data_IF_891395350466
#
_entry.id   IF_891395350466
#
_cell.length_a   1.000
_cell.length_b   1.000
_cell.length_c   1.000
_cell.angle_alpha   90.00
_cell.angle_beta   90.00
_cell.angle_gamma   90.00
#
_symmetry.space_group_name_H-M   'P 1'
#
loop_
_entity.id
_entity.type
_entity.pdbx_description
1 polymer ?
#
# COMPACT_ATOMS: atom_id res chain seq x y z
N UNK A 1 -3.57 1.95 0.88
CA UNK A 1 -3.17 1.74 -1.02
C UNK A 1 -4.97 2.49 -0.96
N UNK A 2 -4.58 2.85 -2.12
CA UNK A 2 -6.10 3.94 -3.59
C UNK A 2 -6.60 2.22 -3.64
N UNK A 3 -7.84 1.89 -3.14
CA UNK A 3 -8.53 0.78 -3.60
C UNK A 3 -8.88 1.04 -5.46
N UNK A 4 -9.58 2.70 -5.88
CA UNK A 4 -10.42 2.69 -6.65
C UNK A 4 -8.89 2.82 -7.88
N UNK A 5 -8.42 3.48 -7.69
CA UNK A 5 -6.88 3.43 -8.78
C UNK A 5 -6.05 1.99 -9.05
N UNK A 6 -6.50 1.03 -8.08
CA UNK A 6 -5.96 -0.33 -7.94
C UNK A 6 -7.13 -1.00 -8.92
N UNK A 7 -8.53 -0.81 -9.04
CA UNK A 7 -9.64 -1.16 -9.52
C UNK A 7 -9.44 -0.46 -11.13
N UNK A 8 -9.13 0.17 -10.82
CA UNK A 8 -8.88 1.00 -12.41
C UNK A 8 -7.84 0.09 -13.39
N UNK A 9 -6.50 0.48 -12.88
CA UNK A 9 -5.14 -0.66 -13.14
C UNK A 9 -5.94 -1.44 -13.99
N UNK A 10 -6.54 -2.44 -12.76
CA UNK A 10 -6.83 -4.05 -12.78
C UNK A 10 -7.60 -4.15 -14.34
N UNK A 11 -8.82 -2.91 -14.36
CA UNK A 11 -9.50 -2.95 -15.13
C UNK A 11 -8.82 -2.55 -16.90
N UNK A 12 -7.79 -1.80 -16.96
CA UNK A 12 -7.66 -1.68 -18.17
C UNK A 12 -6.73 -3.02 -18.79
N UNK A 13 -6.47 -3.62 -17.89
CA UNK A 13 -5.85 -5.05 -18.31
C UNK A 13 -6.96 -5.92 -18.38
N UNK A 14 -8.41 -5.78 -18.17
CA UNK A 14 -9.55 -7.07 -18.32
C UNK A 14 -9.56 -7.29 -16.96
N UNK A 15 -8.69 -7.48 -16.33
CA UNK A 15 -8.52 -8.10 -14.85
C UNK A 15 -9.18 -7.97 -13.65
N UNK A 16 -9.87 -8.76 -12.89
CA UNK A 16 -10.84 -8.37 -11.89
C UNK A 16 -9.19 -8.24 -10.67
N UNK A 17 -10.01 -7.30 -9.59
CA UNK A 17 -8.51 -6.71 -8.73
C UNK A 17 -8.48 -8.00 -7.99
N UNK A 18 -7.31 -8.52 -7.68
CA UNK A 18 -6.74 -9.70 -6.97
C UNK A 18 -6.60 -9.33 -5.31
N UNK A 19 -7.33 -10.17 -4.52
CA UNK A 19 -7.38 -9.99 -2.93
C UNK A 19 -6.42 -10.80 -2.68
N UNK A 20 -5.30 -10.47 -2.27
CA UNK A 20 -4.21 -11.57 -1.82
C UNK A 20 -4.63 -12.41 -0.77
N UNK A 21 -4.46 -13.98 -0.96
CA UNK A 21 -4.90 -14.31 0.22
C UNK A 21 -3.84 -14.47 1.72
N UNK A 22 -3.08 -13.85 1.83
CA UNK A 22 -2.44 -13.37 2.54
C UNK A 22 -1.14 -12.33 2.73
N UNK A 23 -0.29 -12.38 3.32
CA UNK A 23 0.44 -10.87 3.85
C UNK A 23 1.55 -11.63 2.66
N UNK A 24 2.01 -10.70 1.76
CA UNK A 24 3.41 -10.19 1.06
C UNK A 24 3.96 -10.03 2.14
N UNK A 25 5.67 -10.47 1.75
CA UNK A 25 6.72 -9.97 2.46
C UNK A 25 7.61 -9.93 1.77
N UNK A 26 7.37 -9.41 0.23
CA UNK A 26 8.24 -8.83 -0.82
C UNK A 26 8.53 -7.60 -0.45
N UNK A 27 10.26 -6.97 -0.67
CA UNK A 27 10.12 -5.79 -0.67
C UNK A 27 9.78 -4.68 -2.16
N UNK A 28 8.83 -3.53 -1.70
CA UNK A 28 8.34 -3.22 -2.61
C UNK A 28 8.90 -2.01 -2.47
N UNK A 29 9.37 -1.15 -3.41
CA UNK A 29 9.83 0.65 -3.70
C UNK A 29 8.78 1.17 -3.51
N UNK A 30 9.04 2.28 -2.95
CA UNK A 30 8.26 3.41 -2.43
C UNK A 30 9.12 4.86 -3.02
N UNK A 31 7.71 5.27 -3.77
CA UNK A 31 8.28 6.78 -4.87
C UNK A 31 7.43 8.28 -4.08
N UNK A 32 8.30 9.07 -4.26
CA UNK A 32 7.73 10.31 -4.24
C UNK A 32 8.54 11.08 -5.71
N UNK A 33 7.23 11.70 -6.27
CA UNK A 33 7.85 12.92 -7.49
C UNK A 33 8.72 11.71 -8.70
N UNK A 34 8.91 10.53 -9.08
CA UNK A 34 9.27 10.06 -9.68
C UNK A 34 10.53 8.87 -8.80
N UNK A 35 11.53 9.61 -7.98
CA UNK A 35 12.20 9.27 -6.80
C UNK A 35 11.94 8.12 -5.68
N UNK A 36 12.93 7.11 -5.87
CA UNK A 36 12.71 5.93 -4.69
C UNK A 36 12.68 6.46 -3.54
N UNK A 37 11.97 6.94 -2.40
CA UNK A 37 12.45 7.54 -1.36
C UNK A 37 12.21 6.22 -0.34
N UNK A 38 12.06 5.36 -0.22
CA UNK A 38 11.71 3.90 0.43
C UNK A 38 11.60 2.44 0.02
N UNK A 39 11.20 1.67 0.87
CA UNK A 39 10.99 0.38 0.65
C UNK A 39 9.45 -0.11 1.69
N UNK A 40 8.59 -0.81 0.99
CA UNK A 40 7.62 -1.89 2.32
C UNK A 40 8.34 -2.82 2.51
N UNK A 41 8.21 -3.34 3.53
CA UNK A 41 9.13 -4.83 3.95
C UNK A 41 7.79 -5.91 4.08
N UNK A 42 6.57 -5.43 4.33
CA UNK A 42 4.94 -6.45 4.11
C UNK A 42 3.75 -5.54 3.44
N UNK A 43 3.07 -6.32 3.10
CA UNK A 43 1.87 -5.68 2.52
C UNK A 43 0.45 -6.82 3.01
N UNK A 44 -0.27 -6.51 3.11
CA UNK A 44 -1.30 -7.32 2.85
C UNK A 44 -2.82 -6.83 2.66
N UNK A 45 -4.11 -7.73 2.04
CA UNK A 45 -5.16 -7.19 2.38
C UNK A 45 -5.86 -6.94 3.65
N UNK A 46 -6.54 -5.83 4.08
CA UNK A 46 -7.05 -6.16 6.06
C UNK A 46 -8.50 -6.27 5.39
N UNK A 47 -9.12 -7.68 5.94
CA UNK A 47 -10.46 -7.98 5.41
C UNK A 47 -11.54 -7.19 6.54
N UNK A 48 -11.11 -6.88 7.65
CA UNK A 48 -11.63 -5.55 8.70
C UNK A 48 -11.29 -3.95 8.02
N UNK A 49 -10.39 -3.37 7.57
CA UNK A 49 -10.33 -2.30 6.75
C UNK A 49 -10.59 -2.12 5.66
N UNK A 50 -11.25 -3.58 5.02
CA UNK A 50 -11.13 -3.54 3.29
C UNK A 50 -10.51 -2.55 2.82
N UNK A 51 -9.12 -2.46 2.88
CA UNK A 51 -8.15 -1.86 2.32
C UNK A 51 -6.83 -2.86 2.51
N UNK A 52 -5.91 -2.61 1.39
CA UNK A 52 -4.31 -2.75 1.39
C UNK A 52 -3.83 -1.89 2.25
N UNK A 53 -3.11 -2.30 3.26
CA UNK A 53 -2.25 -1.91 4.32
C UNK A 53 -1.28 -2.33 3.86
N UNK A 54 0.18 -1.31 4.29
CA UNK A 54 1.43 -2.01 4.11
C UNK A 54 2.14 -1.39 5.65
N UNK A 55 3.87 -2.10 5.81
CA UNK A 55 4.58 -1.34 6.79
C UNK A 55 5.95 -1.47 5.49
N UNK A 56 6.43 -0.18 5.98
CA UNK A 56 7.60 0.11 5.11
C UNK A 56 8.59 0.97 5.66
N UNK A 57 9.66 1.54 5.71
CA UNK A 57 10.58 2.68 5.88
C UNK A 57 10.96 3.43 4.72
N UNK A 58 10.76 5.15 5.16
CA UNK A 58 10.48 5.93 4.70
C UNK A 58 11.49 7.14 4.57
N UNK A 59 12.64 8.19 4.09
CA UNK A 59 13.16 8.90 4.38
C UNK A 59 11.75 9.98 5.13
N UNK A 60 12.66 10.24 6.00
CA UNK A 60 12.19 11.00 7.23
C UNK A 60 11.39 12.46 7.11
N UNK A 61 11.63 13.01 5.90
CA UNK A 61 10.77 13.99 5.31
C UNK A 61 9.25 13.22 4.71
N UNK A 62 9.34 11.96 4.21
CA UNK A 62 7.94 11.94 3.66
C UNK A 62 7.35 10.53 4.83
N UNK A 63 7.56 10.93 6.34
CA UNK A 63 6.91 10.07 7.56
C UNK A 63 5.67 10.76 8.10
N UNK A 64 5.61 11.91 7.56
CA UNK A 64 4.60 12.73 8.30
C UNK A 64 3.14 12.06 7.58
N UNK A 65 1.88 12.20 8.54
CA UNK A 65 0.93 11.72 8.38
C UNK A 65 0.47 12.01 7.44
N UNK A 66 -0.85 11.77 6.70
CA UNK A 66 -0.93 11.98 5.72
C UNK A 66 -0.28 12.25 4.80
N UNK A 67 0.98 12.23 4.32
CA UNK A 67 1.52 12.22 2.84
C UNK A 67 1.37 11.07 2.40
N UNK A 68 1.15 12.05 0.50
CA UNK A 68 0.76 10.83 -0.37
C UNK A 68 1.98 9.66 -0.89
N UNK A 69 2.47 8.82 -1.16
CA UNK A 69 3.41 8.04 -1.73
C UNK A 69 2.83 7.61 -2.91
N UNK A 70 3.89 6.79 -3.59
CA UNK A 70 3.77 5.80 -4.90
C UNK A 70 4.24 4.48 -4.55
N UNK A 71 3.21 3.70 -4.41
CA UNK A 71 3.93 2.19 -4.14
C UNK A 71 3.63 1.43 -5.34
N UNK A 72 4.77 0.50 -5.85
CA UNK A 72 4.89 -0.15 -6.66
C UNK A 72 3.95 -1.99 -6.50
N UNK A 73 2.94 -1.76 -7.96
CA UNK A 73 2.33 -2.70 -8.31
C UNK A 73 2.91 -3.71 -9.26
N UNK A 74 3.21 -4.10 -9.28
CA UNK A 74 3.81 -5.38 -10.49
C UNK A 74 2.20 -6.21 -11.40
N UNK A 75 1.60 -5.81 -12.25
CA UNK A 75 0.39 -6.48 -13.07
C UNK A 75 0.63 -6.56 -14.45
N UNK A 76 0.80 -8.07 -14.70
CA UNK A 76 1.30 -8.48 -15.72
C UNK A 76 2.47 -8.24 -16.24
N UNK A 77 3.17 -8.98 -15.58
CA UNK A 77 4.64 -8.55 -15.42
C UNK A 77 5.14 -7.06 -16.21
N UNK A 78 3.76 -5.62 -16.02
CA UNK A 78 4.32 -4.82 -15.88
C UNK A 78 4.39 -3.76 -14.79
N UNK A 79 5.55 -3.21 -14.17
CA UNK A 79 5.66 -2.10 -13.03
C UNK A 79 4.74 -1.14 -12.77
N UNK A 80 3.76 -0.87 -12.22
CA UNK A 80 2.59 -0.19 -11.95
C UNK A 80 3.28 0.75 -10.88
N UNK A 81 2.70 1.99 -9.94
CA UNK A 81 2.72 2.94 -9.28
C UNK A 81 1.06 2.64 -8.59
N UNK A 82 0.86 2.17 -7.21
CA UNK A 82 -0.56 3.08 -6.62
C UNK A 82 -0.09 3.70 -5.85
N UNK A 83 -1.35 5.00 -5.92
CA UNK A 83 -1.31 5.66 -4.20
C UNK A 83 -1.52 5.16 -3.02
N UNK A 84 -0.69 5.55 -2.27
CA UNK A 84 -1.10 5.21 -0.68
C UNK A 84 -0.84 6.72 0.53
N UNK A 85 -1.23 6.33 1.23
CA UNK A 85 -1.35 7.79 2.02
C UNK A 85 -0.38 6.90 3.62
N UNK A 86 0.44 7.80 4.33
CA UNK A 86 0.77 7.24 5.53
C UNK A 86 -0.28 7.57 6.62
N UNK A 87 -0.04 6.85 7.54
CA UNK A 87 -0.89 7.11 8.74
C UNK A 87 -0.81 6.75 9.90
N UNK A 88 -1.37 7.11 10.80
CA UNK A 88 -1.01 6.57 11.88
C UNK A 88 -1.02 4.88 12.74
N UNK A 89 -0.45 4.31 12.63
CA UNK A 89 0.11 3.12 13.49
C UNK A 89 -0.85 2.66 15.06
N UNK A 90 -1.29 2.23 15.16
CA UNK A 90 -2.06 0.79 14.96
C UNK A 90 -2.77 1.05 14.08
N UNK A 91 -3.31 0.15 12.78
CA UNK A 91 -4.01 0.64 11.54
C UNK A 91 -5.43 0.15 11.87
N UNK A 92 -5.80 -0.39 13.00
CA UNK A 92 -6.82 -0.57 14.16
C UNK A 92 -6.70 -0.85 15.07
N UNK A 93 -7.63 0.27 16.32
CA UNK A 93 -7.59 0.73 16.93
C UNK A 93 -9.15 0.41 18.01
N UNK A 94 -9.33 -0.94 18.50
CA UNK A 94 -10.84 -0.74 18.94
C UNK A 94 -10.71 0.15 20.55
N UNK A 95 -11.51 0.59 20.96
CA UNK A 95 -11.80 1.02 22.57
C UNK A 95 -11.66 -0.32 23.41
N UNK A 96 -12.13 -1.31 23.29
CA UNK A 96 -11.85 -2.41 23.98
C UNK A 96 -10.76 -3.50 24.32
N UNK A 97 -9.43 -2.94 23.50
CA UNK A 97 -8.55 -4.14 23.28
C UNK A 97 -7.31 -2.79 23.42
N UNK A 98 -6.90 -2.55 24.65
CA UNK A 98 -6.16 -1.61 25.52
C UNK A 98 -5.32 -3.00 26.36
N UNK A 99 -4.31 -3.16 26.31
CA UNK A 99 -3.38 -3.84 26.72
C UNK A 99 -3.19 -3.33 28.15
#
# INVERSE_FOLDING_TARGET
MDWVELERLCERYNLPPQLGSGASREGLPVYSGGEQIGKVTSSTFSPILKKYIALGSVSSEYAELGTELQLEYTLEYERHTITARVVKMPFFDPERKKL
#
